data_IF_014963180009
#
_entry.id   IF_014963180009
#
_cell.length_a   1.000
_cell.length_b   1.000
_cell.length_c   1.000
_cell.angle_alpha   90.00
_cell.angle_beta   90.00
_cell.angle_gamma   90.00
#
_symmetry.space_group_name_H-M   'P 1'
#
loop_
_entity.id
_entity.type
_entity.pdbx_description
1 polymer ?
#
# COMPACT_ATOMS: atom_id res chain seq x y z
N UNK A 1 3.37 0.00 -3.27
CA UNK A 1 3.97 0.80 -2.27
C UNK A 1 4.33 -0.46 -0.74
N UNK A 2 3.17 -1.05 -0.62
CA UNK A 2 3.02 -1.86 0.47
C UNK A 2 4.12 -3.33 -0.27
N UNK A 3 4.84 -3.97 0.57
CA UNK A 3 5.60 -4.90 0.47
C UNK A 3 4.91 -6.16 0.06
N UNK A 4 5.13 -7.04 -0.86
CA UNK A 4 4.79 -8.22 -1.44
C UNK A 4 3.13 -8.35 -1.06
N UNK A 5 2.15 -7.07 -1.22
CA UNK A 5 1.27 -7.68 -1.18
C UNK A 5 0.57 -7.91 -2.76
N UNK A 6 0.44 -6.99 -3.67
CA UNK A 6 0.42 -6.95 -4.90
C UNK A 6 1.64 -7.18 -5.80
N UNK A 7 1.42 -6.56 -7.03
CA UNK A 7 2.53 -6.40 -8.22
C UNK A 7 3.18 -5.47 -8.04
N UNK A 8 3.01 -4.70 -7.00
CA UNK A 8 4.03 -3.19 -6.64
C UNK A 8 5.14 -4.20 -5.91
N UNK A 9 5.81 -3.32 -4.93
CA UNK A 9 7.30 -3.65 -4.23
C UNK A 9 7.36 -5.01 -3.88
N UNK A 10 8.46 -5.46 -4.14
CA UNK A 10 8.86 -6.98 -3.55
C UNK A 10 9.51 -6.83 -2.67
N UNK A 11 10.17 -5.42 -1.98
CA UNK A 11 11.34 -5.63 -0.92
C UNK A 11 10.99 -4.10 -0.21
N UNK A 12 11.42 -3.83 1.02
CA UNK A 12 10.79 -2.71 1.53
C UNK A 12 12.18 -1.54 0.90
N UNK A 13 13.53 -1.69 0.10
CA UNK A 13 14.23 -0.58 -0.54
C UNK A 13 13.45 -0.18 -1.60
N UNK A 14 12.71 -1.34 -2.33
CA UNK A 14 11.87 -0.67 -3.59
C UNK A 14 10.79 0.25 -2.58
N UNK A 15 10.14 0.09 -1.65
CA UNK A 15 9.09 0.59 -1.15
C UNK A 15 9.52 2.19 -0.63
N UNK A 16 10.40 1.99 -0.12
CA UNK A 16 11.21 3.53 -0.03
C UNK A 16 11.60 4.14 -0.86
N UNK A 17 12.12 3.92 -2.32
CA UNK A 17 12.46 3.98 -3.00
C UNK A 17 11.29 4.97 -3.83
N UNK A 18 10.37 4.24 -4.00
CA UNK A 18 9.22 4.91 -4.60
C UNK A 18 8.36 5.98 -3.70
N UNK A 19 8.96 6.11 -2.33
CA UNK A 19 8.11 6.99 -1.52
C UNK A 19 9.51 8.20 -1.16
N UNK A 20 10.53 7.69 -1.77
CA UNK A 20 11.91 8.99 -1.89
C UNK A 20 11.50 9.89 -3.22
N UNK A 21 11.35 8.80 -4.11
CA UNK A 21 10.56 9.59 -5.60
C UNK A 21 9.35 10.45 -5.46
N UNK A 22 8.51 9.86 -4.94
CA UNK A 22 7.42 10.52 -4.60
C UNK A 22 7.26 12.20 -4.03
N UNK A 23 8.44 12.45 -3.07
CA UNK A 23 8.65 13.44 -2.37
C UNK A 23 9.55 14.11 -2.55
N UNK A 24 9.70 13.72 -3.61
CA UNK A 24 11.12 14.99 -4.59
C UNK A 24 10.10 15.07 -5.56
N UNK A 25 8.73 14.70 -5.88
CA UNK A 25 7.75 15.54 -6.74
C UNK A 25 6.59 16.21 -6.05
N UNK A 26 6.91 16.11 -4.61
CA UNK A 26 6.37 17.55 -3.81
C UNK A 26 5.11 16.50 -3.01
N UNK A 27 4.70 15.27 -3.07
CA UNK A 27 4.00 14.62 -2.65
C UNK A 27 3.91 14.82 -1.13
N UNK A 28 2.93 14.86 0.16
CA UNK A 28 2.49 15.04 1.12
C UNK A 28 1.85 14.16 1.66
N UNK A 29 1.24 13.28 1.03
CA UNK A 29 0.23 12.23 1.60
C UNK A 29 -0.24 11.31 0.31
N UNK A 30 0.06 9.93 0.89
CA UNK A 30 -0.62 8.62 0.06
C UNK A 30 -1.38 7.67 0.56
N UNK A 31 -2.67 7.86 0.13
CA UNK A 31 -3.17 6.53 0.24
C UNK A 31 -2.68 5.33 -0.55
N UNK A 32 -2.47 4.19 0.35
CA UNK A 32 -2.04 2.65 0.02
C UNK A 32 -3.08 1.79 -0.71
N UNK A 33 -3.00 2.00 -1.90
CA UNK A 33 -4.21 0.82 -2.34
C UNK A 33 -3.95 0.13 -3.37
N UNK A 34 -3.39 -0.94 -2.31
CA UNK A 34 -3.41 -2.22 -3.24
C UNK A 34 -4.50 -3.46 -3.72
N UNK A 35 -4.09 -4.44 -4.88
CA UNK A 35 -4.78 -5.21 -5.44
C UNK A 35 -5.71 -5.70 -4.67
N UNK A 36 -7.15 -5.66 -4.78
CA UNK A 36 -7.93 -6.99 -4.08
C UNK A 36 -9.46 -7.05 -4.92
N UNK A 37 -9.69 -8.11 -4.31
CA UNK A 37 -10.33 -9.44 -5.35
C UNK A 37 -9.76 -9.43 -7.03
N UNK A 38 -8.24 -9.41 -6.53
CA UNK A 38 -8.50 -9.59 -8.17
C UNK A 38 -7.34 -11.17 -8.06
N UNK A 39 -8.01 -11.45 -9.30
CA UNK A 39 -7.57 -13.34 -9.21
C UNK A 39 -5.42 -13.48 -8.77
N UNK A 40 -5.24 -12.95 -8.69
CA UNK A 40 -4.29 -13.20 -8.39
C UNK A 40 -3.26 -12.72 -7.07
N UNK A 41 -4.23 -11.75 -6.20
CA UNK A 41 -4.13 -11.16 -4.90
C UNK A 41 -5.13 -11.02 -4.44
N UNK A 42 -5.62 -12.20 -2.81
CA UNK A 42 -6.07 -12.32 -2.08
C UNK A 42 -5.91 -11.25 -0.85
N UNK A 43 -5.65 -9.68 -0.71
CA UNK A 43 -5.05 -9.12 0.30
C UNK A 43 -6.48 -8.56 1.37
N UNK A 44 -6.66 -8.92 2.08
CA UNK A 44 -7.78 -8.83 2.93
C UNK A 44 -7.76 -7.36 3.66
N UNK A 45 -8.30 -6.47 3.82
CA UNK A 45 -7.93 -5.03 4.25
C UNK A 45 -7.04 -5.02 5.79
N UNK A 46 -7.24 -5.76 6.31
CA UNK A 46 -6.33 -6.06 8.09
C UNK A 46 -4.96 -6.29 7.62
N UNK A 47 -4.53 -7.23 6.20
CA UNK A 47 -3.13 -7.07 5.81
C UNK A 47 -3.36 -6.01 5.18
N UNK A 48 -3.28 -5.08 4.65
CA UNK A 48 -3.06 -3.38 4.43
C UNK A 48 -2.91 -2.81 5.97
N UNK A 49 -3.49 -3.25 6.85
CA UNK A 49 -2.88 -2.15 7.84
C UNK A 49 -2.08 -2.58 8.75
N UNK A 50 -1.86 -3.82 8.55
CA UNK A 50 -0.66 -4.79 9.48
C UNK A 50 1.01 -3.86 8.29
N UNK A 51 0.58 -4.48 6.94
CA UNK A 51 1.81 -3.89 6.10
C UNK A 51 2.07 -2.09 6.28
N UNK A 52 0.86 -1.38 6.10
CA UNK A 52 1.29 0.27 6.10
C UNK A 52 1.78 0.70 7.57
N UNK A 53 1.24 -0.33 8.73
CA UNK A 53 2.35 0.08 10.03
C UNK A 53 3.33 -0.39 10.04
N UNK A 54 3.85 -1.70 9.14
CA UNK A 54 5.39 -2.08 9.44
C UNK A 54 6.07 -1.31 8.46
N UNK A 55 5.09 -0.45 7.22
CA UNK A 55 6.19 0.26 6.06
C UNK A 55 6.18 1.71 7.37
N UNK A 56 5.90 2.17 7.78
CA UNK A 56 5.83 3.47 8.74
C UNK A 56 6.59 3.57 10.07
N UNK A 57 6.83 2.14 10.71
CA UNK A 57 8.24 1.94 11.23
C UNK A 57 9.44 2.09 11.06
N UNK A 58 9.77 2.12 9.56
CA UNK A 58 10.47 2.14 9.43
C UNK A 58 11.81 3.62 8.95
N UNK A 59 13.19 3.66 10.00
CA UNK A 59 12.89 4.88 10.27
C UNK A 59 13.57 5.84 8.83
N UNK A 60 13.81 5.07 7.70
CA UNK A 60 14.25 6.39 6.37
C UNK A 60 12.64 6.64 5.96
N UNK A 61 11.50 6.02 6.38
CA UNK A 61 10.23 6.23 5.86
C UNK A 61 9.52 7.35 6.96
N UNK A 62 9.85 7.05 7.87
CA UNK A 62 9.44 8.31 9.04
C UNK A 62 10.45 9.53 8.53
N UNK A 63 11.79 9.73 8.46
CA UNK A 63 12.09 10.80 7.89
C UNK A 63 11.86 11.45 6.43
N UNK A 64 11.08 10.63 5.92
CA UNK A 64 10.50 11.56 4.26
C UNK A 64 9.09 12.72 4.97
N UNK A 65 8.28 12.52 6.16
CA UNK A 65 7.63 13.17 6.15
C UNK A 65 6.08 12.67 5.43
N UNK A 66 6.21 11.93 4.80
CA UNK A 66 4.51 11.55 4.05
C UNK A 66 3.93 11.22 4.79
N UNK A 67 2.61 11.73 4.63
CA UNK A 67 1.31 10.88 5.51
C UNK A 67 0.92 9.61 4.64
N UNK A 68 1.36 8.54 5.31
CA UNK A 68 0.49 7.39 4.38
C UNK A 68 -0.76 7.00 4.88
N UNK A 69 -1.83 6.42 4.56
CA UNK A 69 -3.24 5.72 4.51
C UNK A 69 -3.49 5.04 4.06
N UNK A 70 -4.60 3.84 4.64
CA UNK A 70 -4.70 2.51 4.20
C UNK A 70 -5.81 2.66 3.34
N UNK A 71 -6.17 1.90 1.94
CA UNK A 71 -7.20 2.03 1.22
C UNK A 71 -6.86 0.86 0.24
N UNK A 72 -7.69 0.02 -0.51
CA UNK A 72 -7.82 -0.91 -1.37
C UNK A 72 -8.01 -0.20 -2.93
N UNK A 73 -7.48 -0.91 -3.89
CA UNK A 73 -7.89 -0.81 -4.72
C UNK A 73 -9.01 -2.08 -5.05
N UNK A 74 -10.39 -1.92 -5.42
CA UNK A 74 -11.20 -2.50 -5.19
C UNK A 74 -11.43 -3.22 -6.90
N UNK A 75 -11.13 -4.12 -7.38
CA UNK A 75 -11.38 -4.97 -8.79
C UNK A 75 -13.11 -5.18 -8.99
N UNK A 76 -14.02 -4.64 -9.91
CA UNK A 76 -15.26 -4.80 -10.11
C UNK A 76 -15.48 -6.26 -10.73
N UNK A 77 -16.39 -6.79 -9.70
CA UNK A 77 -16.40 -8.07 -9.90
C UNK A 77 -18.26 -8.40 -9.11
N UNK A 78 -19.03 -9.81 -9.91
CA UNK A 78 -20.18 -10.05 -9.67
C UNK A 78 -19.58 -10.56 -7.60
N UNK A 79 -18.66 -10.57 -7.19
CA UNK A 79 -18.51 -10.77 -5.60
C UNK A 79 -17.96 -9.79 -5.07
N UNK A 80 -18.39 -8.29 -5.41
CA UNK A 80 -17.95 -7.23 -4.86
C UNK A 80 -18.30 -7.08 -3.64
N UNK A 81 -19.75 -6.67 -3.53
CA UNK A 81 -20.17 -6.92 -2.32
C UNK A 81 -19.84 -7.66 -0.93
N UNK A 82 -19.92 -9.14 -1.35
CA UNK A 82 -19.27 -10.06 -0.40
C UNK A 82 -17.59 -9.84 0.00
N UNK A 83 -17.44 -8.77 -0.87
CA UNK A 83 -15.65 -8.37 -0.74
C UNK A 83 -15.77 -6.99 0.48
N UNK A 84 -16.54 -6.46 0.76
CA UNK A 84 -16.60 -5.45 1.29
C UNK A 84 -16.14 -5.32 2.92
N UNK A 85 -16.39 -6.54 3.49
CA UNK A 85 -16.46 -7.02 5.07
C UNK A 85 -15.05 -6.76 5.42
#
# INVERSE_FOLDING_TARGET
MLVDIDDGPKTIEKSIALLKQAKDEGVTSIVATPHHLHPRYDNTFQQVLVKLAELRTHPEVQALDIKLFPGQEIRITDSILQGLD
#
